data_IF_545680473488
#
_entry.id   IF_545680473488
#
_cell.length_a   1.000
_cell.length_b   1.000
_cell.length_c   1.000
_cell.angle_alpha   90.00
_cell.angle_beta   90.00
_cell.angle_gamma   90.00
#
_symmetry.space_group_name_H-M   'P 1'
#
loop_
_entity.id
_entity.type
_entity.pdbx_description
1 polymer ?
#
# COMPACT_ATOMS: atom_id res chain seq x y z
N UNK A 1 12.84 -11.14 11.21
CA UNK A 1 11.90 -10.02 12.49
C UNK A 1 10.59 -10.05 11.47
N UNK A 2 9.40 -10.68 11.89
CA UNK A 2 7.66 -10.29 10.97
C UNK A 2 7.39 -8.86 11.19
N UNK A 3 7.27 -8.27 10.44
CA UNK A 3 6.48 -6.84 10.56
C UNK A 3 5.18 -7.24 10.59
N UNK A 4 4.33 -6.95 10.86
CA UNK A 4 2.65 -7.09 11.50
C UNK A 4 2.11 -5.76 11.11
N UNK A 5 1.21 -5.95 9.65
CA UNK A 5 0.37 -4.85 9.26
C UNK A 5 -0.98 -4.53 10.34
N UNK A 6 -1.04 -3.56 11.15
CA UNK A 6 -1.70 -2.91 11.66
C UNK A 6 -3.12 -1.75 11.41
N UNK A 7 -3.67 -2.34 11.00
CA UNK A 7 -5.34 -1.28 11.30
C UNK A 7 -6.14 -1.27 11.69
N UNK A 8 -6.87 -0.31 12.24
CA UNK A 8 -8.22 0.24 13.09
C UNK A 8 -9.31 0.64 12.28
N UNK A 9 -10.03 0.04 12.55
CA UNK A 9 -11.59 0.54 12.44
C UNK A 9 -12.50 1.84 13.35
N UNK A 10 -12.47 2.54 13.22
CA UNK A 10 -13.48 3.45 14.49
C UNK A 10 -14.89 3.28 14.11
N UNK A 11 -15.62 2.07 14.43
CA UNK A 11 -17.35 2.18 14.05
C UNK A 11 -18.54 3.10 15.37
N UNK A 12 -19.50 3.17 15.47
CA UNK A 12 -20.77 3.91 15.68
C UNK A 12 -20.94 4.13 17.26
N UNK A 13 -20.30 3.14 18.08
CA UNK A 13 -20.40 2.41 19.29
C UNK A 13 -19.68 2.15 20.11
N UNK A 14 -19.03 2.83 21.38
CA UNK A 14 -18.28 2.33 22.04
C UNK A 14 -19.24 1.35 22.81
N UNK A 15 -19.06 0.02 22.64
CA UNK A 15 -19.12 -1.29 23.47
C UNK A 15 -17.88 -2.26 22.80
N UNK A 16 -17.28 -2.77 23.90
CA UNK A 16 -16.41 -3.96 23.56
C UNK A 16 -16.91 -5.39 23.15
N UNK A 17 -17.04 -6.05 22.25
CA UNK A 17 -16.88 -7.66 21.98
C UNK A 17 -15.40 -8.27 21.68
N UNK A 18 -14.86 -8.63 22.22
CA UNK A 18 -14.13 -9.71 22.01
C UNK A 18 -14.51 -10.98 21.16
N UNK A 19 -14.78 -11.30 20.39
CA UNK A 19 -15.02 -13.13 19.52
C UNK A 19 -14.41 -13.38 19.13
N UNK A 20 -14.33 -14.52 19.46
CA UNK A 20 -13.03 -15.79 18.56
C UNK A 20 -13.70 -16.04 17.38
N UNK A 21 -12.93 -16.02 16.39
CA UNK A 21 -12.85 -16.18 14.81
C UNK A 21 -13.49 -17.49 14.38
N UNK A 22 -14.89 -17.53 14.18
CA UNK A 22 -15.54 -18.44 13.66
C UNK A 22 -17.41 -18.03 13.59
N UNK A 23 -17.06 -18.09 12.46
CA UNK A 23 -18.48 -17.49 11.41
C UNK A 23 -19.34 -16.27 12.25
N UNK A 24 -19.32 -15.12 11.92
CA UNK A 24 -20.48 -14.56 12.01
C UNK A 24 -20.16 -13.52 10.87
N UNK A 25 -20.78 -13.41 9.93
CA UNK A 25 -20.79 -11.97 8.85
C UNK A 25 -20.98 -10.68 9.24
N UNK A 26 -20.24 -10.03 9.75
CA UNK A 26 -20.39 -8.47 9.42
C UNK A 26 -20.19 -8.33 8.04
N UNK A 27 -21.16 -6.82 8.05
CA UNK A 27 -20.86 -6.57 6.03
C UNK A 27 -19.52 -6.34 5.68
N UNK A 28 -18.56 -7.35 4.81
CA UNK A 28 -17.55 -7.31 4.56
C UNK A 28 -17.43 -5.50 3.40
N UNK A 29 -17.10 -4.59 3.57
CA UNK A 29 -17.41 -3.88 2.67
C UNK A 29 -17.19 -4.08 1.23
N UNK A 30 -18.51 -4.34 0.37
CA UNK A 30 -18.04 -4.91 -0.59
C UNK A 30 -18.19 -3.60 -1.91
N UNK A 31 -17.17 -2.54 -1.52
CA UNK A 31 -16.90 -1.32 -2.82
C UNK A 31 -16.08 -2.36 -3.43
N UNK A 32 -16.04 -1.67 -4.95
CA UNK A 32 -15.48 -2.50 -5.84
C UNK A 32 -13.94 -2.59 -5.88
N UNK A 33 -13.66 -4.15 -5.15
CA UNK A 33 -12.75 -4.71 -5.30
C UNK A 33 -12.05 -4.91 -6.31
N UNK A 34 -11.01 -4.25 -6.52
CA UNK A 34 -10.21 -4.39 -7.25
C UNK A 34 -9.16 -5.54 -6.94
N UNK A 35 -10.17 -6.79 -7.27
CA UNK A 35 -9.85 -7.76 -6.81
C UNK A 35 -8.51 -8.79 -7.71
N UNK A 36 -7.45 -8.74 -7.06
CA UNK A 36 -6.93 -10.02 -7.13
C UNK A 36 -6.24 -9.86 -8.64
N UNK A 37 -4.84 -8.99 -8.78
CA UNK A 37 -4.15 -9.08 -9.77
C UNK A 37 -3.75 -10.42 -9.22
N UNK A 38 -3.38 -11.28 -10.13
CA UNK A 38 -3.50 -13.06 -9.48
C UNK A 38 -1.81 -12.91 -9.16
N UNK A 39 -1.73 -13.27 -7.88
CA UNK A 39 -0.38 -13.12 -7.06
C UNK A 39 0.07 -14.52 -7.70
N UNK A 40 1.04 -14.62 -9.28
CA UNK A 40 1.57 -15.71 -9.59
C UNK A 40 2.63 -16.31 -8.57
N UNK A 41 2.45 -17.94 -9.49
CA UNK A 41 3.64 -18.86 -8.92
C UNK A 41 4.92 -18.45 -8.65
N UNK A 42 5.66 -17.70 -9.48
CA UNK A 42 6.84 -17.22 -9.14
C UNK A 42 7.16 -16.27 -8.08
N UNK A 43 6.10 -15.29 -7.79
CA UNK A 43 5.96 -14.31 -6.59
C UNK A 43 5.96 -15.31 -5.67
N UNK A 44 5.17 -16.56 -5.21
CA UNK A 44 5.53 -17.34 -3.89
C UNK A 44 6.55 -18.11 -3.77
N UNK A 45 6.94 -19.08 -5.39
CA UNK A 45 7.70 -19.45 -5.36
C UNK A 45 9.73 -19.22 -4.78
N UNK A 46 9.76 -18.17 -5.04
CA UNK A 46 10.88 -17.06 -4.60
C UNK A 46 10.84 -16.48 -3.39
N UNK A 47 9.74 -16.76 -2.59
CA UNK A 47 9.67 -16.14 -1.06
C UNK A 47 9.52 -14.65 -0.94
N UNK A 48 8.75 -14.23 -1.66
CA UNK A 48 8.68 -12.29 -2.07
C UNK A 48 7.48 -12.19 -1.25
N UNK A 49 6.93 -13.24 -0.27
CA UNK A 49 5.32 -12.90 0.22
C UNK A 49 5.31 -13.81 1.49
N UNK A 50 5.70 -12.99 2.65
CA UNK A 50 5.67 -14.11 3.64
C UNK A 50 4.29 -13.77 4.57
N UNK A 51 3.55 -15.36 4.73
CA UNK A 51 2.46 -14.71 6.20
C UNK A 51 2.77 -13.92 6.98
N UNK A 52 2.18 -12.34 6.79
CA UNK A 52 2.00 -11.24 7.55
C UNK A 52 0.86 -11.65 8.39
N UNK A 53 1.08 -11.30 9.99
CA UNK A 53 0.21 -10.83 10.78
C UNK A 53 -0.40 -9.58 10.66
N UNK A 54 -1.80 -9.97 10.01
CA UNK A 54 -2.55 -8.54 9.89
C UNK A 54 -3.54 -8.35 11.55
N UNK A 55 -3.68 -7.54 12.16
CA UNK A 55 -4.69 -7.47 13.20
C UNK A 55 -5.49 -6.04 12.69
N UNK A 56 -6.97 -6.48 12.92
CA UNK A 56 -8.01 -5.29 13.15
C UNK A 56 -8.56 -5.23 14.22
N UNK A 57 -8.22 -4.05 14.55
CA UNK A 57 -9.22 -2.84 15.83
C UNK A 57 -10.33 -2.15 15.32
N UNK A 58 -11.22 -3.22 15.99
CA UNK A 58 -12.70 -2.66 15.89
C UNK A 58 -13.43 -1.38 16.46
N UNK A 59 -12.36 -0.97 17.70
CA UNK A 59 -12.60 -0.13 19.04
C UNK A 59 -12.15 0.71 18.95
N UNK A 60 -11.55 1.01 17.95
CA UNK A 60 -10.15 2.71 17.69
C UNK A 60 -8.95 2.07 17.68
N UNK A 61 -8.21 3.35 17.70
CA UNK A 61 -6.72 2.86 17.20
C UNK A 61 -6.02 2.66 18.49
N UNK A 62 -5.44 1.67 18.44
CA UNK A 62 -4.19 1.21 19.48
C UNK A 62 -2.79 1.69 19.56
N UNK A 63 -3.14 2.67 20.95
CA UNK A 63 -1.92 3.77 21.04
C UNK A 63 -1.08 2.75 21.75
N UNK A 64 -1.11 1.74 21.83
CA UNK A 64 0.31 0.88 21.90
C UNK A 64 1.31 0.36 20.38
N UNK A 65 0.78 0.61 19.44
CA UNK A 65 0.97 0.22 18.33
C UNK A 65 1.68 1.19 16.78
N UNK A 66 2.06 2.52 17.42
CA UNK A 66 2.27 3.56 16.72
C UNK A 66 3.03 4.37 17.91
N UNK A 67 4.32 5.41 17.32
CA UNK A 67 4.89 6.00 18.32
C UNK A 67 4.47 8.20 18.13
N UNK A 68 3.83 8.16 16.92
CA UNK A 68 3.83 9.47 16.18
C UNK A 68 2.48 9.64 16.18
N UNK A 69 1.96 11.38 16.70
CA UNK A 69 0.84 11.89 16.72
C UNK A 69 -0.07 11.33 15.21
N UNK A 70 -1.28 11.03 14.79
CA UNK A 70 -1.72 10.46 13.79
C UNK A 70 -1.98 11.63 12.55
N UNK A 71 -1.80 11.67 11.56
CA UNK A 71 -1.49 12.86 10.69
C UNK A 71 -3.11 12.16 9.63
N UNK A 72 -4.00 13.08 10.46
CA UNK A 72 -5.23 12.93 9.53
C UNK A 72 -5.67 13.29 8.04
N UNK A 73 -6.63 12.54 7.11
CA UNK A 73 -6.30 12.96 5.55
C UNK A 73 -7.72 13.29 5.33
N UNK A 74 -8.61 13.99 5.13
CA UNK A 74 -9.90 14.06 5.20
C UNK A 74 -10.37 13.23 3.85
N UNK A 75 -11.63 12.80 3.67
CA UNK A 75 -12.15 11.91 2.39
C UNK A 75 -12.44 12.50 1.53
N UNK A 76 -12.20 12.89 0.34
CA UNK A 76 -12.72 13.33 -0.41
C UNK A 76 -14.09 12.23 -1.38
N UNK A 77 -14.53 11.30 -1.03
CA UNK A 77 -15.11 10.00 -1.51
C UNK A 77 -14.93 9.28 -0.98
N UNK A 78 -16.59 8.76 -0.75
CA UNK A 78 -17.47 7.19 0.09
C UNK A 78 -16.12 6.00 0.10
N UNK A 79 -15.44 5.60 -0.90
CA UNK A 79 -14.54 4.47 -0.77
C UNK A 79 -13.03 4.65 -0.59
N UNK A 80 -13.05 5.51 0.75
CA UNK A 80 -11.73 5.55 1.60
C UNK A 80 -10.89 6.41 0.93
N UNK A 81 -11.08 7.52 -0.23
CA UNK A 81 -10.26 8.33 -1.17
C UNK A 81 -9.87 9.10 -0.35
N UNK A 82 -8.12 9.94 -0.30
CA UNK A 82 -8.30 10.98 -0.20
C UNK A 82 -7.15 11.61 -1.00
N UNK A 83 -6.78 12.78 -0.55
CA UNK A 83 -5.96 13.62 -1.35
C UNK A 83 -4.13 13.14 -0.68
N UNK A 84 -3.51 12.81 -1.59
CA UNK A 84 -1.58 12.69 -1.26
C UNK A 84 -1.09 12.96 -2.13
N UNK A 85 0.54 13.00 -2.09
CA UNK A 85 1.38 13.10 -2.80
C UNK A 85 2.72 11.82 -2.91
N UNK A 86 3.26 11.70 -3.61
CA UNK A 86 3.78 10.39 -3.64
C UNK A 86 5.14 10.98 -4.22
N UNK A 87 6.39 10.82 -3.80
CA UNK A 87 7.80 11.24 -3.74
C UNK A 87 8.77 10.29 -4.38
N UNK A 88 9.69 10.10 -5.22
CA UNK A 88 10.82 10.02 -5.38
C UNK A 88 12.06 10.45 -5.07
N UNK A 89 12.62 10.17 -4.04
CA UNK A 89 13.52 11.23 -2.99
C UNK A 89 12.63 12.44 -2.47
N UNK A 90 12.76 13.26 -2.92
CA UNK A 90 12.68 15.18 -2.67
C UNK A 90 11.74 15.47 -3.85
N UNK A 91 11.77 14.31 -5.25
CA UNK A 91 10.67 15.04 -5.73
C UNK A 91 9.43 14.12 -6.30
N UNK A 92 8.40 15.33 -6.02
CA UNK A 92 6.52 15.20 -6.16
C UNK A 92 6.70 14.30 -7.02
N UNK A 93 6.45 13.33 -7.58
CA UNK A 93 6.22 12.78 -8.81
C UNK A 93 4.64 12.50 -9.13
N UNK A 94 3.86 12.14 -8.09
CA UNK A 94 2.63 12.03 -8.44
C UNK A 94 1.63 12.92 -6.93
N UNK A 95 0.52 13.47 -7.07
CA UNK A 95 0.12 13.93 -6.48
C UNK A 95 -1.67 13.82 -6.94
N UNK A 96 -2.58 13.92 -6.26
CA UNK A 96 -4.07 13.03 -6.39
C UNK A 96 -4.86 12.81 -5.29
N UNK A 97 -5.79 11.80 -6.00
CA UNK A 97 -6.67 11.11 -5.38
C UNK A 97 -5.86 9.72 -4.77
N UNK A 98 -5.96 8.79 -3.54
CA UNK A 98 -5.44 8.06 -3.29
C UNK A 98 -6.34 7.51 -2.15
N UNK A 99 -6.93 5.93 -3.26
CA UNK A 99 -7.74 5.00 -2.27
C UNK A 99 -6.62 4.14 -1.53
N UNK A 100 -7.32 4.56 0.01
CA UNK A 100 -6.73 3.56 0.53
C UNK A 100 -7.24 1.83 1.09
N UNK A 101 -6.64 1.30 0.43
CA UNK A 101 -6.93 -0.31 0.35
C UNK A 101 -6.31 -1.48 0.91
N UNK A 102 -6.88 -2.15 1.92
CA UNK A 102 -5.53 -3.25 2.65
C UNK A 102 -5.82 -4.32 1.76
N UNK A 103 -6.98 -4.30 1.10
CA UNK A 103 -7.16 -5.47 0.34
C UNK A 103 -6.33 -6.20 -0.71
N UNK A 104 -5.29 -4.77 -1.29
CA UNK A 104 -4.56 -4.81 -1.97
C UNK A 104 -3.29 -4.69 -1.68
N UNK A 105 -2.19 -6.18 -2.22
CA UNK A 105 -1.17 -6.15 -1.54
C UNK A 105 -0.17 -4.97 -2.21
N UNK A 106 -0.28 -4.52 -3.59
CA UNK A 106 0.63 -3.60 -3.65
C UNK A 106 -0.18 -2.05 -3.97
N UNK A 107 1.01 -1.13 -4.95
CA UNK A 107 0.71 0.38 -4.66
C UNK A 107 0.30 0.16 -6.41
N UNK A 108 -0.37 0.69 -6.93
CA UNK A 108 -1.40 0.39 -8.02
C UNK A 108 -2.05 1.68 -8.43
N UNK A 109 -1.42 2.14 -10.16
CA UNK A 109 -1.87 3.71 -10.44
C UNK A 109 -1.88 2.85 -12.01
N UNK A 110 -2.51 3.70 -12.74
CA UNK A 110 -2.65 4.16 -14.02
C UNK A 110 -1.13 3.74 -14.73
N UNK A 111 -1.75 2.81 -16.32
CA UNK A 111 -0.06 2.61 -17.03
C UNK A 111 1.01 4.47 -16.93
N UNK A 112 -0.06 4.94 -17.47
CA UNK A 112 0.65 6.73 -17.54
C UNK A 112 1.17 7.44 -16.61
N UNK A 113 0.07 7.20 -15.18
CA UNK A 113 1.03 8.08 -14.05
C UNK A 113 1.93 6.97 -13.56
N UNK A 114 1.90 5.89 -13.28
CA UNK A 114 3.09 5.12 -12.83
C UNK A 114 4.12 4.97 -13.78
N UNK A 115 4.26 5.11 -14.97
CA UNK A 115 5.48 5.30 -15.77
C UNK A 115 5.71 6.75 -15.69
N UNK A 116 4.66 7.59 -15.67
CA UNK A 116 5.91 9.06 -15.11
C UNK A 116 6.69 9.15 -14.07
N UNK A 117 5.69 8.47 -12.70
CA UNK A 117 6.47 8.23 -11.47
C UNK A 117 7.60 7.26 -11.88
N UNK A 118 7.62 6.06 -12.32
CA UNK A 118 9.17 5.44 -12.89
C UNK A 118 10.09 6.17 -13.54
N UNK A 119 9.81 7.17 -14.70
CA UNK A 119 11.04 7.75 -15.14
C UNK A 119 11.83 8.79 -14.05
N UNK A 120 11.46 9.12 -12.53
CA UNK A 120 11.98 9.48 -11.78
C UNK A 120 12.88 8.84 -11.32
N UNK A 121 12.93 7.75 -11.51
CA UNK A 121 13.91 6.63 -10.70
C UNK A 121 15.06 6.27 -11.29
N UNK A 122 16.63 6.42 -11.20
CA UNK A 122 17.20 6.02 -12.04
C UNK A 122 17.76 4.40 -12.29
N UNK A 123 18.02 4.16 -13.68
CA UNK A 123 18.52 3.03 -13.72
C UNK A 123 16.82 1.84 -13.80
N UNK A 124 15.84 2.28 -13.81
CA UNK A 124 14.19 1.98 -13.63
C UNK A 124 14.22 1.80 -14.96
N UNK A 125 13.19 0.34 -15.33
CA UNK A 125 12.35 0.11 -16.53
C UNK A 125 11.57 -0.94 -16.79
N UNK A 126 10.41 -0.58 -17.56
CA UNK A 126 9.26 -1.48 -17.54
C UNK A 126 9.60 -2.71 -17.67
N UNK A 127 8.91 -3.67 -16.92
CA UNK A 127 9.54 -5.58 -16.62
C UNK A 127 8.71 -5.43 -18.31
N UNK A 128 9.58 -6.62 -19.07
CA UNK A 128 9.43 -7.14 -20.35
C UNK A 128 7.90 -8.11 -19.96
N UNK A 129 7.07 -8.40 -20.93
CA UNK A 129 6.07 -9.40 -21.00
C UNK A 129 6.63 -10.65 -20.61
N UNK A 130 7.91 -10.86 -21.01
CA UNK A 130 8.72 -12.58 -21.65
C UNK A 130 9.03 -12.70 -20.04
N UNK A 131 9.19 -11.81 -18.74
CA UNK A 131 10.03 -11.99 -18.07
C UNK A 131 8.65 -11.63 -16.54
N UNK A 132 7.95 -10.84 -16.36
CA UNK A 132 6.55 -10.55 -15.93
C UNK A 132 5.53 -11.52 -15.98
N UNK A 133 5.66 -12.17 -17.51
CA UNK A 133 4.39 -12.80 -17.91
C UNK A 133 2.30 -11.50 -18.10
N UNK A 134 2.91 -10.86 -17.78
CA UNK A 134 1.86 -9.65 -17.86
C UNK A 134 2.79 -8.30 -18.07
N UNK A 135 1.73 -7.06 -17.95
CA UNK A 135 2.21 -5.76 -18.67
C UNK A 135 2.16 -4.97 -16.99
N UNK A 136 2.64 -4.25 -16.44
CA UNK A 136 2.11 -2.61 -15.69
C UNK A 136 3.55 -3.19 -14.61
N UNK A 137 4.22 -4.16 -14.55
CA UNK A 137 5.53 -3.95 -13.81
C UNK A 137 7.07 -3.46 -14.00
N UNK A 138 7.93 -2.67 -12.93
CA UNK A 138 8.76 -2.42 -13.16
C UNK A 138 10.31 -2.99 -12.46
N UNK A 139 11.38 -2.86 -13.20
CA UNK A 139 12.54 -2.39 -12.26
C UNK A 139 12.88 -2.04 -11.85
N UNK A 140 14.31 -2.24 -11.04
CA UNK A 140 15.37 -1.39 -10.56
C UNK A 140 16.23 -1.70 -10.14
N UNK A 141 17.67 -0.92 -10.23
CA UNK A 141 18.88 -1.89 -9.66
C UNK A 141 18.93 -2.42 -7.72
N UNK A 142 18.93 -3.71 -7.89
CA UNK A 142 18.79 -3.92 -6.46
C UNK A 142 19.90 -3.01 -5.19
N UNK A 143 20.69 -3.07 -5.99
CA UNK A 143 22.02 -1.87 -4.86
C UNK A 143 21.49 -1.31 -4.83
N UNK A 144 20.74 0.05 -5.54
CA UNK A 144 20.39 1.09 -5.06
C UNK A 144 18.71 1.39 -5.30
N UNK A 145 17.77 0.88 -4.21
CA UNK A 145 16.67 0.77 -4.44
C UNK A 145 16.07 2.41 -4.14
N UNK A 146 15.13 3.13 -4.78
CA UNK A 146 14.46 4.29 -4.89
C UNK A 146 13.91 4.56 -3.17
N UNK A 147 14.35 5.88 -3.13
CA UNK A 147 13.16 6.19 -1.67
C UNK A 147 11.85 6.23 -1.95
N UNK A 148 10.77 6.28 -1.43
CA UNK A 148 9.90 6.11 -1.68
C UNK A 148 9.00 6.87 -0.77
N UNK A 149 8.18 7.77 -0.49
CA UNK A 149 7.72 8.62 0.38
C UNK A 149 6.35 9.50 0.21
N UNK A 150 5.30 8.72 0.41
CA UNK A 150 3.79 8.98 0.72
C UNK A 150 3.89 10.35 1.79
N UNK A 151 2.83 11.74 1.35
CA UNK A 151 2.56 12.50 1.91
C UNK A 151 0.77 12.47 2.14
N UNK A 152 0.67 12.54 3.57
CA UNK A 152 -0.96 12.48 3.59
C UNK A 152 -0.72 13.45 5.20
N UNK A 153 -2.23 14.01 5.18
CA UNK A 153 -2.29 15.18 6.55
C UNK A 153 -1.23 16.52 6.75
N UNK A 154 -0.34 16.49 5.39
CA UNK A 154 1.04 17.26 5.84
C UNK A 154 2.00 16.46 6.43
N UNK A 155 2.00 14.99 6.79
CA UNK A 155 2.88 14.06 7.06
C UNK A 155 3.61 13.22 6.02
N UNK A 156 5.12 13.30 6.23
CA UNK A 156 5.83 12.53 5.31
C UNK A 156 5.63 10.27 5.55
N UNK A 157 5.47 9.98 5.17
CA UNK A 157 5.42 8.60 5.69
C UNK A 157 6.35 7.63 4.41
N UNK A 158 7.38 7.20 4.71
CA UNK A 158 8.53 6.84 3.62
C UNK A 158 8.07 5.31 3.59
N UNK A 159 8.53 4.76 2.90
CA UNK A 159 8.22 3.36 2.42
C UNK A 159 9.56 2.66 2.32
N UNK A 160 9.66 1.22 3.88
CA UNK A 160 11.11 0.85 3.84
C UNK A 160 11.71 0.31 2.36
N UNK A 161 13.01 0.15 2.11
CA UNK A 161 13.31 -0.33 0.52
C UNK A 161 13.18 -2.31 0.89
N UNK A 162 13.00 -2.56 1.79
CA UNK A 162 12.57 -4.05 2.09
C UNK A 162 10.90 -4.37 1.60
N UNK A 163 10.33 -3.49 2.35
CA UNK A 163 8.71 -3.73 1.39
C UNK A 163 8.21 -2.95 0.40
N UNK A 164 9.48 -1.96 -0.15
CA UNK A 164 9.52 -1.78 -2.15
C UNK A 164 9.87 -2.62 -3.01
N UNK A 165 10.75 -3.30 -2.41
CA UNK A 165 11.52 -4.71 -2.70
C UNK A 165 10.44 -5.47 -3.45
N UNK A 166 9.93 -6.04 -4.67
CA UNK A 166 9.38 -7.31 -4.73
C UNK A 166 10.53 -8.25 -4.86
N UNK A 167 11.74 -8.20 -4.44
CA UNK A 167 12.72 -9.28 -4.92
C UNK A 167 13.87 -9.47 -6.07
N UNK A 168 14.51 -10.02 -5.99
CA UNK A 168 15.45 -10.14 -7.59
C UNK A 168 14.62 -10.47 -8.42
N UNK A 169 14.86 -10.21 -9.88
CA UNK A 169 14.62 -10.45 -11.14
C UNK A 169 14.91 -11.75 -11.55
N UNK A 170 16.04 -12.40 -10.67
CA UNK A 170 16.98 -13.78 -11.25
C UNK A 170 17.73 -13.76 -9.65
N UNK A 171 18.42 -15.34 -10.07
CA UNK A 171 19.09 -15.33 -8.97
C UNK A 171 20.71 -14.57 -9.19
N UNK A 172 20.47 -13.68 -10.49
CA UNK A 172 21.98 -12.51 -10.29
C UNK A 172 21.65 -11.82 -9.61
N UNK A 173 21.04 -11.40 -8.96
CA UNK A 173 20.34 -10.04 -8.06
C UNK A 173 20.31 -8.35 -8.57
N UNK A 174 20.82 -8.71 -10.02
CA UNK A 174 20.84 -7.43 -10.27
C UNK A 174 19.80 -6.53 -10.53
N UNK A 175 18.68 -6.78 -11.30
CA UNK A 175 17.59 -6.19 -11.19
C UNK A 175 16.40 -6.73 -9.79
N UNK A 176 15.65 -5.84 -9.35
CA UNK A 176 14.61 -6.17 -8.43
C UNK A 176 13.35 -5.09 -9.14
N UNK A 177 12.03 -6.17 -8.82
CA UNK A 177 10.98 -5.95 -8.80
C UNK A 177 10.33 -4.53 -8.15
N UNK A 178 10.03 -3.76 -8.51
CA UNK A 178 9.55 -2.91 -7.33
C UNK A 178 7.59 -2.55 -7.34
N UNK A 179 6.99 -2.46 -6.18
CA UNK A 179 6.06 -2.91 -6.05
C UNK A 179 4.55 -1.61 -6.11
N UNK A 180 5.38 -0.95 -7.01
CA UNK A 180 4.17 -0.37 -7.73
C UNK A 180 4.45 -0.25 -8.72
N UNK A 181 3.15 -0.74 -9.68
CA UNK A 181 2.25 -1.19 -10.75
C UNK A 181 1.68 -0.42 -11.21
N UNK A 182 1.78 -0.60 -13.09
CA UNK A 182 0.57 0.37 -13.85
C UNK A 182 -0.58 -0.87 -13.55
N UNK A 183 -1.84 -0.34 -14.09
CA UNK A 183 -2.79 -0.94 -14.29
C UNK A 183 -4.07 -0.73 -15.16
N UNK A 184 -5.14 -0.93 -16.09
CA UNK A 184 -6.16 -0.53 -16.81
C UNK A 184 -7.22 -0.73 -15.89
N UNK A 185 -7.19 -1.24 -14.87
CA UNK A 185 -8.26 -1.37 -13.65
C UNK A 185 -8.42 -0.13 -12.79
N UNK A 186 -7.45 0.89 -12.51
CA UNK A 186 -7.38 1.56 -12.07
C UNK A 186 -7.65 3.41 -12.69
N UNK A 187 -8.31 4.24 -12.14
CA UNK A 187 -8.66 5.40 -12.76
C UNK A 187 -7.29 6.11 -13.07
N UNK A 188 -7.40 6.76 -14.19
CA UNK A 188 -6.30 7.59 -14.23
C UNK A 188 -5.52 8.67 -13.60
N UNK A 189 -6.40 9.05 -13.07
CA UNK A 189 -6.28 10.54 -11.71
C UNK A 189 -6.18 9.62 -10.36
N UNK A 190 -6.33 8.10 -10.06
CA UNK A 190 -6.29 7.62 -8.71
C UNK A 190 -5.38 6.91 -8.71
N UNK A 191 -4.68 6.49 -7.16
CA UNK A 191 -4.16 5.62 -6.98
C UNK A 191 -4.79 4.93 -6.32
N UNK A 192 -4.27 3.09 -5.90
CA UNK A 192 -4.88 2.42 -5.04
C UNK A 192 -3.33 2.16 -3.78
N UNK A 193 -3.94 2.37 -2.77
CA UNK A 193 -2.65 2.36 -1.91
C UNK A 193 -2.76 1.01 -0.84
N UNK A 194 -1.47 -0.15 -0.80
CA UNK A 194 -1.99 -1.17 -0.48
C UNK A 194 -1.27 -1.57 0.40
N UNK A 195 -1.46 -3.05 1.16
CA UNK A 195 -0.39 -3.78 2.18
C UNK A 195 0.85 -3.27 1.87
N UNK A 196 1.81 -3.08 0.52
CA UNK A 196 3.23 -2.43 1.03
C UNK A 196 3.68 -1.16 1.60
N UNK A 197 2.55 -0.14 1.63
CA UNK A 197 2.38 0.83 1.99
C UNK A 197 1.99 0.84 3.69
N UNK A 198 1.28 -0.44 4.38
CA UNK A 198 0.68 -0.02 5.47
C UNK A 198 1.76 -0.59 6.46
N UNK A 199 2.79 -2.09 5.34
CA UNK A 199 3.89 -2.19 6.39
C UNK A 199 4.39 -1.85 7.15
N UNK A 200 4.97 -0.50 6.10
CA UNK A 200 5.55 0.77 7.03
C UNK A 200 4.62 1.69 7.84
N UNK A 201 3.49 1.93 7.81
CA UNK A 201 2.38 2.90 8.07
C UNK A 201 1.38 2.22 8.98
N UNK A 202 0.85 2.96 9.98
CA UNK A 202 0.00 2.40 11.13
C UNK A 202 -1.44 2.95 10.30
N UNK A 203 -2.37 2.52 9.79
CA UNK A 203 -3.52 3.34 9.43
C UNK A 203 -4.79 2.63 10.23
N UNK A 204 -5.43 4.38 10.00
CA UNK A 204 -6.88 4.45 10.93
C UNK A 204 -7.75 4.84 9.97
N UNK A 205 -8.82 3.47 9.56
CA UNK A 205 -10.35 4.03 9.11
C UNK A 205 -11.09 4.59 10.21
N UNK A 206 -11.76 5.87 10.14
CA UNK A 206 -12.65 6.77 10.64
C UNK A 206 -13.54 7.42 9.85
N UNK A 207 -14.56 6.09 9.83
CA UNK A 207 -16.04 6.34 9.19
C UNK A 207 -16.66 7.96 9.56
N UNK A 208 -16.64 7.65 11.01
CA UNK A 208 -17.63 8.65 11.85
C UNK A 208 -17.32 10.02 11.13
N UNK A 209 -15.96 10.30 11.20
CA UNK A 209 -14.97 11.37 10.93
C UNK A 209 -15.42 11.82 9.54
N UNK A 210 -15.07 11.01 8.60
CA UNK A 210 -15.14 10.83 7.34
C UNK A 210 -13.75 11.19 6.73
N UNK A 211 -12.43 10.49 7.33
CA UNK A 211 -10.80 10.74 7.26
C UNK A 211 -10.35 8.91 7.41
N UNK A 212 -9.30 9.39 6.93
CA UNK A 212 -8.12 8.26 7.56
C UNK A 212 -6.98 9.11 7.93
N UNK A 213 -6.40 8.08 8.71
CA UNK A 213 -5.21 8.28 9.99
C UNK A 213 -4.12 7.86 9.52
N UNK A 214 -2.71 7.82 9.65
CA UNK A 214 -1.55 7.39 9.43
C UNK A 214 -0.37 8.46 10.42
N UNK A 215 0.18 7.01 11.46
CA UNK A 215 0.86 7.16 12.09
C UNK A 215 2.53 5.90 11.39
N UNK A 216 3.39 6.32 12.82
CA UNK A 216 4.76 5.83 12.86
C UNK A 216 4.14 5.08 13.19
N UNK A 217 4.60 3.34 13.07
CA UNK A 217 4.70 2.36 14.17
C UNK A 217 5.46 2.12 14.91
N UNK A 218 5.27 1.42 15.88
CA UNK A 218 6.10 0.90 17.14
C UNK A 218 7.30 -0.12 16.47
#
# INVERSE_FOLDING_TARGET
>A
MLRSITIALLTVTGAAIAAPLHNSAEQVDTGPTISDNPIRPWMRQKGLLTDEQEALYLTGADTSRYTSAIAWAPLVAWNWVTKGTLNVGNVPAYSGDMIIDHRSTLIIGSHKTVKNWWANVPGSEPCSKKMCETFGFYTFPCSTPPTVTFTFGGHQFPISPEDFSLGPTDDGGTKCFGAIIGSENVPEDAWVIGEKFMKSTYTVFDRSNSRVGFAVPV
#
